data_IF_619046267388
#
_entry.id   IF_619046267388
#
_cell.length_a   1.000
_cell.length_b   1.000
_cell.length_c   1.000
_cell.angle_alpha   90.00
_cell.angle_beta   90.00
_cell.angle_gamma   90.00
#
_symmetry.space_group_name_H-M   'P 1'
#
loop_
_entity.id
_entity.type
_entity.pdbx_description
1 polymer ?
#
# COMPACT_ATOMS: atom_id res chain seq x y z
N UNK A 1 -52.48 -31.24 -22.23
CA UNK A 1 -51.06 -30.67 -23.03
C UNK A 1 -50.37 -28.99 -22.81
N UNK A 2 -49.38 -29.10 -21.51
CA UNK A 2 -48.16 -29.18 -21.97
C UNK A 2 -48.14 -27.85 -22.29
N UNK A 3 -47.43 -26.55 -22.16
CA UNK A 3 -45.61 -27.00 -21.24
C UNK A 3 -45.54 -25.81 -20.24
N UNK A 4 -44.62 -26.03 -19.05
CA UNK A 4 -44.47 -25.19 -18.27
C UNK A 4 -42.96 -24.24 -18.81
N UNK A 5 -42.92 -23.07 -18.66
CA UNK A 5 -41.28 -22.46 -18.54
C UNK A 5 -41.81 -21.26 -17.87
N UNK A 6 -41.33 -20.87 -17.27
CA UNK A 6 -40.27 -20.64 -15.67
C UNK A 6 -39.77 -19.12 -15.80
N UNK A 7 -39.78 -18.35 -14.35
CA UNK A 7 -38.84 -17.64 -13.99
C UNK A 7 -37.93 -16.24 -14.47
N UNK A 8 -38.34 -15.43 -14.02
CA UNK A 8 -38.36 -14.50 -12.69
C UNK A 8 -37.03 -14.51 -12.09
N UNK A 9 -36.13 -13.60 -12.55
CA UNK A 9 -35.29 -13.30 -11.73
C UNK A 9 -34.32 -13.48 -10.95
N UNK A 10 -32.60 -13.51 -11.92
CA UNK A 10 -31.57 -12.84 -11.09
C UNK A 10 -30.68 -12.52 -12.35
N UNK A 11 -30.48 -11.58 -12.76
CA UNK A 11 -29.17 -10.78 -12.66
C UNK A 11 -28.76 -9.25 -12.07
N UNK A 12 -28.11 -10.20 -10.94
CA UNK A 12 -27.30 -9.12 -10.30
C UNK A 12 -25.83 -10.07 -9.88
N UNK A 13 -24.74 -9.38 -9.39
CA UNK A 13 -23.29 -10.11 -8.98
C UNK A 13 -22.71 -10.68 -10.29
N UNK A 14 -22.29 -10.28 -11.30
CA UNK A 14 -21.00 -10.57 -12.17
C UNK A 14 -20.19 -9.21 -12.77
N UNK A 15 -20.42 -8.09 -11.85
CA UNK A 15 -19.02 -7.39 -12.28
C UNK A 15 -18.42 -6.91 -11.00
N UNK A 16 -16.94 -7.13 -11.14
CA UNK A 16 -16.26 -5.96 -9.86
C UNK A 16 -15.48 -6.70 -9.42
N UNK A 17 -15.02 -7.92 -9.33
CA UNK A 17 -13.63 -8.58 -8.93
C UNK A 17 -12.38 -9.26 -9.48
N UNK A 18 -12.90 -9.36 -10.57
CA UNK A 18 -11.75 -10.04 -11.51
C UNK A 18 -10.78 -9.13 -12.33
N UNK A 19 -10.84 -7.76 -11.81
CA UNK A 19 -9.70 -6.56 -12.65
C UNK A 19 -8.77 -6.08 -12.42
N UNK A 20 -8.79 -6.26 -10.94
CA UNK A 20 -7.87 -5.76 -9.90
C UNK A 20 -6.81 -6.64 -10.14
N UNK A 21 -6.74 -7.91 -10.73
CA UNK A 21 -5.73 -9.00 -10.66
C UNK A 21 -4.81 -9.11 -11.48
N UNK A 22 -4.52 -8.14 -12.61
CA UNK A 22 -4.20 -8.23 -14.30
C UNK A 22 -3.13 -7.15 -13.71
N UNK A 23 -2.72 -6.10 -13.15
CA UNK A 23 -1.08 -5.32 -12.84
C UNK A 23 -0.19 -5.59 -12.24
N UNK A 24 -0.65 -6.66 -11.29
CA UNK A 24 0.59 -7.52 -10.69
C UNK A 24 1.12 -8.07 -11.59
N UNK A 25 1.34 -8.33 -12.63
CA UNK A 25 2.47 -9.00 -13.70
C UNK A 25 3.18 -8.09 -14.44
N UNK A 26 4.58 -7.76 -14.39
CA UNK A 26 5.63 -6.82 -15.14
C UNK A 26 5.87 -8.30 -16.04
N UNK A 27 6.20 -7.93 -17.07
CA UNK A 27 5.94 -8.79 -17.94
C UNK A 27 7.91 -9.44 -17.88
N UNK A 28 7.75 -10.17 -17.22
CA UNK A 28 9.23 -11.13 -17.04
C UNK A 28 8.37 -12.78 -17.49
N UNK A 29 9.39 -13.06 -18.72
CA UNK A 29 8.65 -14.55 -19.45
C UNK A 29 8.39 -15.58 -17.99
N UNK A 30 7.27 -16.54 -18.51
CA UNK A 30 7.02 -17.46 -17.63
C UNK A 30 8.14 -18.45 -17.65
N UNK A 31 8.98 -18.04 -16.88
CA UNK A 31 10.14 -18.97 -17.00
C UNK A 31 9.86 -19.99 -15.71
N UNK A 32 9.82 -20.97 -15.78
CA UNK A 32 10.12 -21.77 -14.69
C UNK A 32 10.79 -21.49 -12.77
N UNK A 33 10.59 -21.57 -11.82
CA UNK A 33 10.97 -20.60 -11.15
C UNK A 33 12.38 -21.53 -10.85
N UNK A 34 13.39 -20.52 -11.32
CA UNK A 34 14.57 -21.02 -11.30
C UNK A 34 14.84 -21.53 -9.82
N UNK A 35 15.56 -22.60 -9.40
CA UNK A 35 16.04 -23.00 -8.24
C UNK A 35 17.32 -22.34 -8.03
N UNK A 36 17.64 -21.89 -6.63
CA UNK A 36 18.88 -21.36 -6.08
C UNK A 36 20.42 -21.62 -6.73
N UNK A 37 20.26 -23.05 -6.09
CA UNK A 37 21.60 -23.86 -6.18
C UNK A 37 21.81 -23.59 -7.94
N UNK A 38 20.88 -23.62 -9.29
CA UNK A 38 20.93 -23.50 -10.33
C UNK A 38 21.33 -22.53 -11.06
N UNK A 39 20.56 -21.42 -9.82
CA UNK A 39 21.75 -20.18 -10.47
C UNK A 39 22.94 -19.70 -9.46
N UNK A 40 23.10 -20.31 -8.36
CA UNK A 40 24.56 -20.72 -7.49
C UNK A 40 25.84 -21.14 -8.38
N UNK A 41 25.62 -22.29 -9.51
CA UNK A 41 26.12 -23.04 -10.53
C UNK A 41 26.47 -21.94 -11.52
N UNK A 42 25.34 -21.16 -11.64
CA UNK A 42 25.56 -19.84 -13.53
C UNK A 42 26.84 -18.77 -12.39
N UNK A 43 26.28 -18.76 -11.15
CA UNK A 43 27.39 -17.28 -10.60
C UNK A 43 28.28 -17.84 -10.49
N UNK A 44 29.13 -19.28 -10.53
CA UNK A 44 30.69 -19.74 -10.69
C UNK A 44 30.66 -19.87 -11.77
N UNK A 45 29.71 -19.82 -12.63
CA UNK A 45 30.81 -19.97 -14.38
C UNK A 45 30.50 -18.72 -15.50
N UNK A 46 30.21 -17.37 -14.33
CA UNK A 46 29.67 -16.82 -14.81
C UNK A 46 31.13 -15.59 -15.20
N UNK A 47 31.22 -15.09 -16.36
CA UNK A 47 32.59 -14.66 -16.72
C UNK A 47 32.65 -13.18 -16.17
N UNK A 48 32.01 -12.56 -16.12
CA UNK A 48 31.95 -11.18 -15.31
C UNK A 48 31.77 -10.82 -14.30
N UNK A 49 32.12 -9.65 -13.70
CA UNK A 49 31.09 -8.83 -12.10
C UNK A 49 29.55 -8.81 -12.36
N UNK A 50 29.76 -7.99 -14.05
CA UNK A 50 28.33 -7.77 -14.42
C UNK A 50 27.07 -9.02 -14.23
N UNK A 51 27.41 -10.30 -15.43
CA UNK A 51 27.08 -11.24 -15.03
C UNK A 51 26.48 -11.75 -13.96
N UNK A 52 27.16 -11.71 -12.64
CA UNK A 52 27.54 -11.97 -11.76
C UNK A 52 26.29 -10.99 -10.66
N UNK A 53 26.67 -9.78 -11.16
CA UNK A 53 25.46 -9.15 -10.34
C UNK A 53 24.12 -9.38 -10.51
N UNK A 54 23.90 -9.65 -12.03
CA UNK A 54 22.83 -9.57 -12.66
C UNK A 54 21.72 -10.84 -11.89
N UNK A 55 22.72 -11.57 -11.67
CA UNK A 55 22.00 -13.40 -10.88
C UNK A 55 21.90 -12.71 -9.59
N UNK A 56 22.61 -12.18 -8.73
CA UNK A 56 22.57 -11.73 -7.53
C UNK A 56 21.06 -11.02 -7.50
N UNK A 57 20.74 -9.86 -8.20
CA UNK A 57 19.96 -9.33 -8.33
C UNK A 57 18.34 -10.01 -8.67
N UNK A 58 18.89 -11.15 -9.62
CA UNK A 58 17.16 -11.86 -9.46
C UNK A 58 17.35 -12.57 -8.37
N UNK A 59 18.33 -13.41 -7.74
CA UNK A 59 18.04 -14.25 -6.66
C UNK A 59 17.42 -13.44 -5.78
N UNK A 60 17.95 -11.90 -5.52
CA UNK A 60 17.63 -11.29 -4.40
C UNK A 60 15.91 -10.90 -4.59
N UNK A 61 15.49 -10.55 -5.84
CA UNK A 61 14.19 -10.20 -6.20
C UNK A 61 13.24 -11.89 -5.84
N UNK A 62 13.57 -12.94 -6.43
CA UNK A 62 12.74 -13.94 -6.54
C UNK A 62 12.80 -14.67 -4.58
N UNK A 63 13.84 -14.37 -4.01
CA UNK A 63 13.96 -14.67 -2.87
C UNK A 63 12.75 -13.79 -1.34
N UNK A 64 12.83 -12.46 -2.30
CA UNK A 64 12.15 -10.91 -1.78
C UNK A 64 10.51 -11.69 -2.04
N UNK A 65 10.08 -12.19 -2.80
CA UNK A 65 9.00 -12.43 -3.21
C UNK A 65 8.53 -13.63 -2.65
N UNK A 66 9.06 -14.07 -2.03
CA UNK A 66 8.98 -15.47 -1.23
C UNK A 66 8.93 -15.14 0.23
N UNK A 67 9.10 -13.77 0.53
CA UNK A 67 9.24 -13.15 2.42
C UNK A 67 9.98 -13.65 2.67
N UNK A 68 11.42 -14.14 2.13
CA UNK A 68 12.73 -14.68 2.50
C UNK A 68 13.46 -13.57 2.94
N UNK A 69 14.34 -13.24 3.70
CA UNK A 69 15.15 -12.38 4.06
C UNK A 69 16.48 -12.56 3.64
N UNK A 70 16.50 -13.58 3.33
CA UNK A 70 17.96 -14.28 2.56
C UNK A 70 18.05 -13.07 1.47
N UNK A 71 17.35 -12.73 0.57
CA UNK A 71 17.06 -11.59 -0.20
C UNK A 71 18.29 -10.59 0.09
N UNK A 72 18.23 -10.17 1.11
CA UNK A 72 19.07 -9.30 1.44
C UNK A 72 20.35 -9.68 1.43
N UNK A 73 20.75 -10.55 2.06
CA UNK A 73 22.24 -11.38 1.93
C UNK A 73 22.24 -11.02 0.26
N UNK A 74 21.59 -11.65 -0.80
CA UNK A 74 21.98 -11.68 -2.30
C UNK A 74 22.11 -10.17 -2.55
N UNK A 75 21.18 -9.28 -2.31
CA UNK A 75 21.72 -7.90 -2.86
C UNK A 75 23.21 -7.69 -2.04
N UNK A 76 23.46 -7.52 -0.87
CA UNK A 76 24.83 -7.42 -0.93
C UNK A 76 25.91 -7.57 -1.47
N UNK A 77 25.90 -9.19 -1.67
CA UNK A 77 26.94 -9.45 -2.83
C UNK A 77 26.78 -9.18 -4.18
N UNK A 78 25.76 -7.91 -4.43
CA UNK A 78 26.33 -7.45 -5.64
C UNK A 78 27.69 -6.47 -5.32
N UNK A 79 28.11 -6.78 -6.41
CA UNK A 79 29.59 -6.14 -6.91
C UNK A 79 29.27 -4.09 -6.77
N UNK A 80 28.69 -4.35 -7.92
CA UNK A 80 28.53 -2.58 -8.99
C UNK A 80 27.69 -2.03 -6.93
N UNK A 81 28.25 -0.91 -6.66
CA UNK A 81 27.44 -0.17 -5.85
C UNK A 81 26.25 0.57 -6.38
N UNK A 82 25.80 0.90 -7.43
CA UNK A 82 24.81 1.66 -7.93
C UNK A 82 23.57 0.71 -7.86
N UNK A 83 24.24 -0.19 -8.44
CA UNK A 83 22.96 -1.24 -9.01
C UNK A 83 22.57 -1.55 -7.50
N UNK A 84 23.36 -1.76 -6.54
CA UNK A 84 23.20 -2.67 -4.64
C UNK A 84 22.26 -1.56 -4.18
N UNK A 85 22.92 -0.08 -4.65
CA UNK A 85 21.62 0.89 -3.57
C UNK A 85 20.74 1.24 -4.90
N UNK A 86 20.72 1.19 -6.29
CA UNK A 86 18.98 0.83 -6.72
C UNK A 86 18.39 -0.42 -5.83
N UNK A 87 18.93 -1.68 -6.11
CA UNK A 87 18.14 -2.86 -5.49
C UNK A 87 17.47 -3.24 -4.14
N UNK A 88 18.25 -2.58 -2.80
CA UNK A 88 18.20 -2.68 -1.85
C UNK A 88 16.61 -1.90 -1.65
N UNK A 89 16.42 -0.74 -2.29
CA UNK A 89 14.78 -0.11 -1.61
C UNK A 89 14.03 -1.35 -2.00
N UNK A 90 14.06 -1.21 -3.60
CA UNK A 90 12.74 -2.31 -4.43
C UNK A 90 13.03 -3.89 -3.41
N UNK A 91 14.07 -4.31 -3.02
CA UNK A 91 14.13 -5.41 -2.06
C UNK A 91 13.45 -5.49 -0.79
N UNK A 92 13.65 -4.27 0.12
CA UNK A 92 13.15 -4.39 1.14
C UNK A 92 11.61 -3.88 1.16
N UNK A 93 11.06 -3.48 -0.06
CA UNK A 93 10.16 -2.65 -0.32
C UNK A 93 9.02 -4.28 -0.25
N UNK A 94 9.44 -5.27 -1.56
CA UNK A 94 9.33 -6.42 -1.95
C UNK A 94 9.27 -7.23 -0.62
N UNK A 95 9.86 -7.47 0.34
CA UNK A 95 9.94 -8.27 1.72
C UNK A 95 8.84 -7.48 2.55
N UNK A 96 8.81 -6.13 2.73
CA UNK A 96 7.21 -6.01 3.14
C UNK A 96 6.17 -6.00 2.72
N UNK A 97 5.72 -6.25 1.28
CA UNK A 97 4.75 -5.99 1.03
C UNK A 97 4.14 -7.76 1.47
N UNK A 98 5.66 -8.90 0.76
CA UNK A 98 5.34 -10.13 1.66
C UNK A 98 5.07 -10.59 2.86
N UNK A 99 5.63 -9.49 3.99
CA UNK A 99 5.26 -10.03 5.27
C UNK A 99 3.64 -9.53 5.65
N UNK A 100 2.94 -8.62 4.38
CA UNK A 100 1.90 -7.97 4.95
C UNK A 100 1.11 -9.00 4.33
N UNK A 101 1.23 -9.46 3.21
CA UNK A 101 0.31 -10.99 2.54
C UNK A 101 0.16 -11.94 3.26
N UNK A 102 0.87 -11.69 4.11
CA UNK A 102 1.52 -13.46 4.90
C UNK A 102 1.21 -13.19 6.35
N UNK A 103 0.75 -11.64 6.75
CA UNK A 103 0.59 -11.11 8.47
C UNK A 103 1.66 -11.61 9.07
N UNK A 104 2.71 -11.39 8.66
CA UNK A 104 4.05 -11.95 9.70
C UNK A 104 4.25 -10.42 10.11
N UNK A 105 3.77 -10.01 11.33
CA UNK A 105 3.52 -8.26 11.99
C UNK A 105 5.34 -8.70 12.35
N UNK A 106 6.24 -9.65 12.53
CA UNK A 106 7.22 -9.49 13.65
C UNK A 106 8.48 -9.14 12.19
N UNK A 107 8.13 -10.09 11.27
CA UNK A 107 8.93 -9.16 10.25
C UNK A 107 8.47 -7.62 9.40
N UNK A 108 7.24 -7.43 9.74
CA UNK A 108 6.70 -6.42 8.90
C UNK A 108 7.58 -5.14 9.74
N UNK A 109 7.27 -5.06 11.23
CA UNK A 109 7.84 -4.62 12.20
C UNK A 109 9.36 -4.18 11.61
N UNK A 110 10.30 -5.53 11.97
CA UNK A 110 11.85 -5.10 11.73
C UNK A 110 12.33 -4.44 10.54
N UNK A 111 10.94 -5.02 9.15
CA UNK A 111 11.52 -3.69 8.00
C UNK A 111 11.17 -2.50 8.61
N UNK A 112 10.29 -2.06 8.84
CA UNK A 112 9.45 -1.09 8.94
C UNK A 112 10.50 -0.31 9.86
N UNK A 113 11.44 -0.88 10.76
CA UNK A 113 12.38 -0.34 11.65
C UNK A 113 14.34 -0.15 10.89
N UNK A 114 14.25 -1.44 10.37
CA UNK A 114 15.69 -1.25 9.01
C UNK A 114 15.21 -1.46 7.93
N UNK A 115 14.71 -1.68 6.93
CA UNK A 115 14.38 -1.68 5.74
C UNK A 115 14.21 0.05 5.04
N UNK A 116 15.23 -0.02 3.79
CA UNK A 116 15.45 1.07 3.28
C UNK A 116 13.95 1.26 2.62
N UNK A 117 13.29 1.99 3.42
CA UNK A 117 11.50 2.44 2.19
C UNK A 117 11.96 4.24 2.28
N UNK A 118 11.09 4.05 1.76
CA UNK A 118 10.70 5.42 1.45
C UNK A 118 9.40 6.08 2.95
N UNK A 119 8.93 7.21 3.42
CA UNK A 119 8.34 7.73 4.35
C UNK A 119 6.66 7.06 3.76
N UNK A 120 6.78 7.50 2.86
CA UNK A 120 5.16 6.45 2.44
C UNK A 120 4.93 5.35 2.54
N UNK A 121 6.17 4.37 2.07
CA UNK A 121 5.81 2.87 2.32
C UNK A 121 5.87 2.48 3.48
N UNK A 122 6.85 3.27 4.52
CA UNK A 122 6.80 2.78 6.18
C UNK A 122 5.94 2.82 7.04
N UNK A 123 4.60 4.52 6.56
CA UNK A 123 3.82 4.60 7.17
C UNK A 123 2.50 3.52 6.57
N UNK A 124 2.80 3.39 5.17
CA UNK A 124 1.67 1.83 4.67
C UNK A 124 1.85 0.66 5.88
N UNK A 125 2.93 0.37 5.75
CA UNK A 125 3.85 -1.27 6.49
C UNK A 125 3.38 -0.84 7.98
N UNK A 126 3.56 -0.24 8.92
CA UNK A 126 2.88 0.54 10.35
C UNK A 126 1.52 0.30 9.93
N UNK A 127 0.57 1.02 9.23
CA UNK A 127 -0.91 1.35 9.45
C UNK A 127 -1.26 -0.62 9.02
N UNK A 128 -1.03 -1.30 7.81
CA UNK A 128 -1.31 -2.56 7.71
C UNK A 128 -1.02 -3.35 9.06
N UNK A 129 0.29 -3.23 9.72
CA UNK A 129 0.64 -3.73 10.96
C UNK A 129 -0.21 -3.15 11.88
N UNK A 130 -0.97 -2.55 12.12
CA UNK A 130 -1.91 -2.02 13.40
C UNK A 130 -2.73 -2.16 13.04
N UNK A 131 -3.60 -2.56 12.38
CA UNK A 131 -4.66 -3.31 11.81
C UNK A 131 -4.95 -5.19 11.76
N UNK A 132 -3.88 -5.29 11.93
CA UNK A 132 -3.38 -6.84 11.66
C UNK A 132 -3.60 -7.15 13.41
N UNK A 133 -2.86 -6.73 14.05
CA UNK A 133 -2.84 -6.60 15.74
C UNK A 133 -4.39 -7.27 16.60
N UNK A 134 -4.56 -8.24 17.03
CA UNK A 134 -5.84 -8.51 18.11
C UNK A 134 -6.15 -7.55 18.97
N UNK A 135 -7.46 -7.14 18.78
CA UNK A 135 -7.83 -6.27 20.50
C UNK A 135 -7.42 -6.22 21.49
N UNK A 136 -6.63 -7.19 21.92
CA UNK A 136 -6.11 -7.32 23.21
C UNK A 136 -4.58 -6.69 23.06
N UNK A 137 -4.06 -6.09 22.21
CA UNK A 137 -2.50 -5.65 21.76
C UNK A 137 -3.17 -3.95 21.32
N UNK A 138 -4.08 -3.77 21.98
CA UNK A 138 -5.21 -2.23 21.91
C UNK A 138 -4.30 -1.03 21.84
N UNK A 139 -2.78 -1.14 22.44
CA UNK A 139 -2.22 0.11 23.20
C UNK A 139 -1.24 -0.13 22.24
N UNK A 140 -0.47 -1.94 22.05
CA UNK A 140 0.69 -1.51 20.83
C UNK A 140 0.25 -0.80 19.32
N UNK A 141 -1.27 -1.74 19.20
CA UNK A 141 -1.83 -0.77 17.55
C UNK A 141 -1.21 0.73 17.54
N UNK A 142 -2.04 1.48 18.86
CA UNK A 142 -2.11 2.98 19.13
C UNK A 142 -0.60 3.43 18.87
N UNK A 143 0.59 2.97 19.47
CA UNK A 143 2.07 3.08 19.60
C UNK A 143 2.53 3.40 17.70
N UNK A 144 2.11 1.87 17.31
CA UNK A 144 2.21 1.89 16.00
C UNK A 144 1.69 2.62 14.88
N UNK A 145 0.49 3.08 15.13
CA UNK A 145 0.03 4.52 14.77
C UNK A 145 0.48 5.35 14.82
N UNK A 146 0.68 6.12 15.76
CA UNK A 146 1.57 7.32 16.22
C UNK A 146 2.79 7.11 15.86
N UNK A 147 3.88 5.74 15.67
CA UNK A 147 4.78 6.25 14.83
C UNK A 147 4.49 6.08 13.30
N UNK A 148 3.66 6.28 12.50
CA UNK A 148 3.15 5.83 12.11
C UNK A 148 2.58 7.68 11.06
N UNK A 149 2.07 8.12 12.29
CA UNK A 149 1.75 9.54 12.17
C UNK A 149 3.04 10.03 11.98
N UNK A 150 3.89 9.96 13.08
CA UNK A 150 5.51 10.82 12.64
C UNK A 150 6.07 10.57 11.74
N UNK A 151 6.29 9.19 11.37
CA UNK A 151 6.83 9.25 9.56
C UNK A 151 6.25 10.00 8.81
N UNK A 152 5.05 9.97 8.73
CA UNK A 152 3.92 10.92 7.71
C UNK A 152 4.48 12.24 7.72
N UNK A 153 4.59 13.38 9.12
CA UNK A 153 4.96 14.23 9.21
C UNK A 153 6.28 14.58 8.44
N UNK A 154 7.29 13.21 8.25
CA UNK A 154 8.42 13.56 7.48
C UNK A 154 8.32 14.02 6.23
N UNK A 155 7.46 14.06 5.35
CA UNK A 155 6.89 14.03 4.17
C UNK A 155 7.30 15.23 3.80
N UNK A 156 7.23 16.14 2.69
CA UNK A 156 7.66 17.27 2.50
C UNK A 156 5.69 17.85 2.58
N UNK A 157 5.85 19.15 2.97
CA UNK A 157 4.74 20.10 3.05
C UNK A 157 3.99 19.71 1.67
N UNK A 158 4.35 20.22 0.35
CA UNK A 158 3.84 20.00 -0.53
C UNK A 158 3.74 18.78 -1.07
N UNK A 159 4.23 17.81 -0.76
CA UNK A 159 4.23 16.58 -1.32
C UNK A 159 2.54 15.81 -1.21
N UNK A 160 1.86 15.46 -2.06
CA UNK A 160 0.43 14.89 -2.15
C UNK A 160 0.92 13.46 -1.32
N UNK A 161 2.10 13.24 -1.35
CA UNK A 161 2.03 11.77 -0.37
C UNK A 161 1.90 12.18 1.09
N UNK A 162 1.78 13.27 1.91
CA UNK A 162 2.15 13.96 2.74
C UNK A 162 0.03 13.36 3.29
N UNK A 163 -0.77 14.20 2.93
CA UNK A 163 -2.10 13.77 2.86
C UNK A 163 -2.71 12.22 2.93
N UNK A 164 -1.94 11.64 1.38
CA UNK A 164 -2.27 10.34 1.43
C UNK A 164 -1.70 9.51 2.75
N UNK A 165 -0.67 9.57 3.58
CA UNK A 165 -0.64 9.04 4.49
C UNK A 165 -0.66 9.41 6.02
N UNK A 166 -1.45 10.69 5.85
CA UNK A 166 -2.26 10.99 6.87
C UNK A 166 -3.72 10.32 6.64
N UNK A 167 -4.21 9.89 5.81
CA UNK A 167 -5.42 9.15 5.46
C UNK A 167 -4.99 7.75 6.10
N UNK A 168 -3.93 7.25 5.65
CA UNK A 168 -3.67 5.84 6.27
C UNK A 168 -3.83 5.53 7.53
N UNK A 169 -3.67 6.66 8.20
CA UNK A 169 -3.10 7.09 9.45
C UNK A 169 -4.73 7.15 10.31
N UNK A 170 -5.64 7.92 9.95
CA UNK A 170 -6.60 8.51 9.82
C UNK A 170 -7.50 6.75 10.03
N UNK A 171 -7.72 6.04 8.75
CA UNK A 171 -7.97 4.83 8.66
C UNK A 171 -7.68 3.41 10.04
N UNK A 172 -5.98 3.92 10.35
CA UNK A 172 -5.91 3.01 10.84
C UNK A 172 -6.73 3.54 12.44
N UNK A 173 -6.43 4.63 12.81
CA UNK A 173 -7.03 4.90 14.14
C UNK A 173 -8.58 4.60 13.75
N UNK A 174 -9.45 5.36 12.62
CA UNK A 174 -11.08 4.75 12.68
C UNK A 174 -10.89 3.17 13.58
N UNK A 175 -10.42 2.34 13.55
CA UNK A 175 -10.54 0.70 14.33
C UNK A 175 -10.03 0.78 15.66
N UNK A 176 -9.18 1.75 16.30
CA UNK A 176 -9.09 1.50 17.84
C UNK A 176 -9.02 3.07 18.45
N UNK A 177 -9.21 3.81 17.44
CA UNK A 177 -9.21 5.04 18.86
C UNK A 177 -10.00 6.45 17.13
N UNK A 178 -11.62 6.65 17.66
CA UNK A 178 -11.93 7.18 16.33
C UNK A 178 -12.09 9.12 16.87
N UNK A 179 -11.52 8.84 18.08
CA UNK A 179 -11.67 10.52 18.41
C UNK A 179 -10.04 11.03 17.52
N UNK A 180 -9.13 9.86 17.61
CA UNK A 180 -7.85 10.36 16.86
C UNK A 180 -8.19 10.58 15.55
N UNK A 181 -9.12 9.25 15.08
CA UNK A 181 -9.47 9.25 13.45
C UNK A 181 -10.28 10.93 13.09
N UNK A 182 -10.86 11.69 13.85
CA UNK A 182 -11.83 13.02 13.58
C UNK A 182 -10.42 14.01 13.47
N UNK A 183 -9.82 14.31 14.24
CA UNK A 183 -8.11 14.60 14.59
C UNK A 183 -7.57 14.94 13.55
N UNK A 184 -6.83 13.78 13.20
CA UNK A 184 -5.97 13.36 12.09
C UNK A 184 -6.34 13.57 11.09
N UNK A 185 -7.89 13.43 10.36
CA UNK A 185 -8.55 14.25 9.16
C UNK A 185 -8.69 15.46 9.36
N UNK A 186 -8.63 16.18 10.13
CA UNK A 186 -8.63 17.82 10.14
C UNK A 186 -7.25 17.84 9.60
N UNK A 187 -6.05 17.42 10.22
CA UNK A 187 -4.53 17.24 9.36
C UNK A 187 -4.29 16.87 8.22
N UNK A 188 -4.98 16.30 7.44
CA UNK A 188 -5.42 15.79 6.12
C UNK A 188 -6.39 16.69 5.28
N UNK A 189 -7.29 17.51 5.65
CA UNK A 189 -7.52 18.89 5.06
C UNK A 189 -6.25 19.78 5.30
N UNK A 190 -5.60 20.38 6.25
CA UNK A 190 -5.00 21.08 6.22
C UNK A 190 -3.65 20.55 5.74
N UNK A 191 -3.07 19.42 5.21
CA UNK A 191 -2.24 18.81 4.69
C UNK A 191 -2.49 19.26 3.15
N UNK A 192 -3.55 18.39 2.75
CA UNK A 192 -4.16 18.96 1.62
C UNK A 192 -4.37 20.08 0.95
N UNK A 193 -4.32 20.85 1.74
CA UNK A 193 -4.47 22.60 0.85
C UNK A 193 -3.34 23.21 0.75
N UNK A 194 -2.48 22.01 1.48
CA UNK A 194 -0.72 22.89 0.81
C UNK A 194 0.06 22.02 -0.03
N UNK A 195 -0.35 20.66 -0.80
CA UNK A 195 -0.26 19.63 -1.37
C UNK A 195 -1.24 19.93 -3.10
N UNK A 196 -0.57 20.55 -3.74
CA UNK A 196 -1.33 21.01 -5.22
C UNK A 196 -1.43 19.65 -6.29
N UNK A 197 -1.18 18.87 -5.48
CA UNK A 197 -1.63 17.57 -6.37
C UNK A 197 -2.37 16.19 -6.14
N UNK A 198 -2.95 16.73 -4.55
CA UNK A 198 -3.99 15.58 -3.77
C UNK A 198 -5.28 15.54 -4.43
N UNK A 199 -5.65 14.88 -4.60
CA UNK A 199 -7.05 14.81 -5.08
C UNK A 199 -8.22 14.05 -4.47
N UNK A 200 -7.53 12.71 -3.60
CA UNK A 200 -8.30 12.48 -2.50
C UNK A 200 -8.38 10.73 -3.22
N UNK A 201 -8.18 10.37 -4.19
CA UNK A 201 -8.85 9.06 -4.71
C UNK A 201 -7.42 8.25 -4.97
N UNK A 202 -6.34 9.28 -5.37
CA UNK A 202 -5.29 8.29 -6.72
C UNK A 202 -4.12 7.77 -5.63
N UNK A 203 -4.63 7.69 -4.25
CA UNK A 203 -3.73 6.43 -3.40
C UNK A 203 -3.22 5.26 -4.20
N UNK A 204 -1.70 5.67 -4.35
CA UNK A 204 -0.82 4.24 -4.78
C UNK A 204 0.31 4.19 -3.94
N UNK A 205 0.83 2.68 -4.11
CA UNK A 205 2.43 2.16 -3.88
C UNK A 205 2.98 2.12 -5.50
N UNK A 206 3.72 2.80 -5.69
CA UNK A 206 4.94 2.02 -6.68
C UNK A 206 6.33 1.98 -6.30
N UNK A 207 6.83 0.72 -6.58
CA UNK A 207 7.98 0.78 -6.50
C UNK A 207 8.68 0.67 -8.16
N UNK A 208 9.64 0.43 -8.15
CA UNK A 208 10.27 0.64 -9.81
C UNK A 208 11.90 -0.24 -9.20
N UNK A 209 12.39 -0.47 -10.33
CA UNK A 209 13.84 -1.09 -10.29
C UNK A 209 13.85 -0.95 -11.73
N UNK A 210 14.82 -0.13 -12.18
CA UNK A 210 15.33 -0.06 -14.15
C UNK A 210 16.69 -0.56 -13.47
N UNK A 211 17.49 -1.38 -14.24
CA UNK A 211 18.49 -1.45 -14.72
C UNK A 211 18.70 -1.90 -16.02
N UNK A 212 20.15 -2.25 -16.33
CA UNK A 212 20.18 -2.43 -17.77
C UNK A 212 19.99 -3.75 -18.10
N UNK A 213 19.88 -4.57 -16.94
CA UNK A 213 19.39 -6.44 -17.65
C UNK A 213 17.80 -6.19 -17.02
N UNK A 214 17.58 -5.34 -16.11
CA UNK A 214 16.00 -5.70 -15.06
C UNK A 214 15.14 -4.50 -15.51
N UNK A 215 13.82 -4.70 -16.02
CA UNK A 215 12.89 -3.67 -15.66
C UNK A 215 11.30 -4.31 -15.04
N UNK A 216 11.54 -3.88 -13.84
CA UNK A 216 10.46 -4.51 -12.74
C UNK A 216 9.62 -3.26 -12.19
N UNK A 217 8.22 -2.81 -12.61
CA UNK A 217 7.42 -2.07 -11.82
C UNK A 217 6.17 -2.89 -11.44
N UNK A 218 6.27 -2.38 -9.80
CA UNK A 218 4.87 -2.78 -9.27
C UNK A 218 4.15 -1.65 -8.74
N UNK A 219 3.02 -1.58 -9.16
CA UNK A 219 2.08 -0.49 -8.16
C UNK A 219 0.76 -1.45 -7.82
N UNK A 220 0.03 -0.80 -6.49
CA UNK A 220 -0.64 -1.10 -6.75
C UNK A 220 -1.70 -0.04 -5.83
N UNK A 221 -2.93 0.10 -5.72
CA UNK A 221 -3.93 1.37 -5.70
C UNK A 221 -3.76 0.50 -3.64
N UNK A 222 -3.98 1.68 -3.02
CA UNK A 222 -4.03 1.69 -1.66
C UNK A 222 -4.90 2.35 -1.50
N UNK A 223 -6.31 1.75 -1.37
CA UNK A 223 -7.79 2.37 -0.77
C UNK A 223 -7.76 3.22 0.50
N UNK A 224 -6.77 2.86 1.58
CA UNK A 224 -6.38 3.36 3.07
C UNK A 224 -5.59 4.80 2.73
N UNK A 225 -5.39 5.08 1.37
CA UNK A 225 -4.69 6.24 1.13
C UNK A 225 -5.95 7.42 0.73
N UNK A 226 -7.27 6.83 0.58
CA UNK A 226 -8.52 7.24 0.26
C UNK A 226 -9.18 7.73 0.34
N UNK A 227 -9.82 9.35 0.73
CA UNK A 227 -10.77 10.25 1.70
C UNK A 227 -12.00 8.76 1.03
N UNK A 228 -12.52 8.72 0.27
CA UNK A 228 -14.39 7.75 0.41
C UNK A 228 -13.81 6.58 1.69
N UNK A 229 -13.29 6.12 1.92
CA UNK A 229 -12.93 5.27 2.56
C UNK A 229 -13.14 5.63 4.12
N UNK A 230 -12.78 6.49 4.70
CA UNK A 230 -12.74 7.47 5.83
C UNK A 230 -14.39 8.30 5.94
N UNK A 231 -14.16 8.72 4.78
CA UNK A 231 -16.01 10.00 4.47
C UNK A 231 -17.07 8.81 5.31
N UNK A 232 -17.03 7.81 4.42
CA UNK A 232 -18.26 7.30 4.83
C UNK A 232 -18.11 6.52 6.47
N UNK A 233 -16.95 6.00 6.68
CA UNK A 233 -17.39 5.63 8.15
C UNK A 233 -17.89 6.99 9.16
N UNK A 234 -16.76 8.13 9.08
CA UNK A 234 -17.22 9.34 9.57
C UNK A 234 -18.57 9.73 9.19
N UNK A 235 -19.19 9.80 7.93
CA UNK A 235 -20.42 10.48 7.68
C UNK A 235 -21.57 9.48 8.59
N UNK A 236 -21.26 8.17 8.61
CA UNK A 236 -22.64 7.44 9.69
C UNK A 236 -22.28 7.48 10.73
N UNK A 237 -21.13 8.06 11.29
CA UNK A 237 -21.00 8.69 12.91
C UNK A 237 -21.48 9.93 12.89
N UNK A 238 -21.40 10.70 12.36
CA UNK A 238 -21.81 12.39 12.03
C UNK A 238 -21.87 13.01 10.89
N UNK A 239 -23.04 12.70 10.46
CA UNK A 239 -22.93 13.30 8.78
C UNK A 239 -22.81 14.61 8.47
N UNK A 240 -23.12 15.63 9.70
CA UNK A 240 -22.86 16.98 10.01
C UNK A 240 -21.56 17.38 9.51
N UNK A 241 -20.99 16.89 10.80
CA UNK A 241 -19.70 17.24 11.00
C UNK A 241 -18.50 16.35 9.83
N UNK A 242 -18.98 15.30 9.57
CA UNK A 242 -18.22 14.93 8.05
C UNK A 242 -18.64 15.83 6.96
N UNK A 243 -19.76 17.04 6.78
CA UNK A 243 -19.55 17.93 5.58
C UNK A 243 -18.74 18.65 6.26
N UNK A 244 -18.86 19.32 7.34
CA UNK A 244 -18.07 20.43 7.76
C UNK A 244 -16.57 20.46 7.77
N UNK A 245 -15.49 18.83 7.88
CA UNK A 245 -14.87 18.40 7.58
C UNK A 245 -14.87 18.70 5.72
N UNK A 246 -15.38 18.10 5.19
CA UNK A 246 -15.40 18.09 3.86
C UNK A 246 -15.58 19.48 3.26
N UNK A 247 -15.90 20.44 3.58
CA UNK A 247 -15.89 21.75 3.52
C UNK A 247 -14.46 22.75 4.13
N UNK A 248 -13.38 21.83 4.80
CA UNK A 248 -12.26 22.43 4.66
C UNK A 248 -10.85 22.15 4.36
N UNK A 249 -11.29 21.40 3.05
CA UNK A 249 -10.94 21.43 1.82
C UNK A 249 -10.97 22.43 1.13
N UNK A 250 -9.69 22.84 0.40
CA UNK A 250 -9.41 24.30 -0.15
C UNK A 250 -9.56 23.92 -1.72
N UNK A 251 -8.95 22.22 -2.26
CA UNK A 251 -9.07 22.23 -3.89
C UNK A 251 -10.22 21.66 -3.53
N UNK A 252 -10.84 21.86 -5.00
CA UNK A 252 -11.83 21.14 -5.43
C UNK A 252 -11.91 19.66 -5.16
N UNK A 253 -11.53 18.73 -6.40
CA UNK A 253 -11.01 17.53 -6.40
C UNK A 253 -11.35 16.84 -4.82
N UNK A 254 -10.35 16.81 -4.09
CA UNK A 254 -10.60 16.23 -2.84
C UNK A 254 -12.18 16.59 -2.06
N UNK A 255 -12.10 18.35 -1.60
CA UNK A 255 -13.55 18.16 -1.59
C UNK A 255 -15.13 17.78 -2.13
N UNK A 256 -14.85 16.95 -2.81
CA UNK A 256 -15.97 16.94 -4.31
C UNK A 256 -15.95 15.07 -3.45
N UNK A 257 -14.61 14.66 -4.15
CA UNK A 257 -14.49 13.37 -3.43
C UNK A 257 -15.29 13.12 -2.03
N UNK A 258 -14.75 13.47 -1.12
CA UNK A 258 -15.75 13.92 0.42
C UNK A 258 -16.95 13.85 0.23
N UNK A 259 -17.28 14.86 -0.34
CA UNK A 259 -18.40 15.01 -0.18
C UNK A 259 -20.08 14.07 -0.84
N UNK A 260 -19.13 13.36 -2.50
CA UNK A 260 -20.08 12.70 -2.70
C UNK A 260 -19.74 11.35 -1.89
N UNK A 261 -19.02 10.67 -1.35
CA UNK A 261 -18.58 9.91 -0.45
C UNK A 261 -19.19 9.61 0.59
N UNK A 262 -19.73 11.11 1.22
CA UNK A 262 -21.09 11.75 2.22
C UNK A 262 -22.02 11.04 2.01
N UNK A 263 -22.70 11.66 0.58
CA UNK A 263 -23.38 11.97 -0.30
C UNK A 263 -24.07 10.45 -0.30
N UNK A 264 -23.56 9.41 -1.02
CA UNK A 264 -23.43 8.44 -1.21
C UNK A 264 -24.19 7.29 -0.46
N UNK A 265 -23.26 7.00 0.77
CA UNK A 265 -23.55 7.22 2.57
C UNK A 265 -25.08 7.45 3.23
N UNK A 266 -25.38 8.51 2.71
CA UNK A 266 -26.66 8.82 3.48
C UNK A 266 -27.88 8.51 2.63
N UNK A 267 -27.81 8.56 1.39
CA UNK A 267 -28.79 7.57 0.25
C UNK A 267 -29.08 6.66 0.07
N UNK A 268 -27.95 5.94 0.46
CA UNK A 268 -27.74 4.61 0.31
C UNK A 268 -29.05 4.10 1.78
N UNK A 269 -28.21 4.08 2.70
CA UNK A 269 -29.30 4.11 4.19
C UNK A 269 -30.32 4.49 3.93
N UNK A 270 -31.43 5.47 3.24
CA UNK A 270 -32.37 5.76 2.59
C UNK A 270 -33.28 5.04 2.22
N UNK A 271 -32.64 4.01 0.92
CA UNK A 271 -33.00 2.79 0.73
C UNK A 271 -33.06 1.63 0.86
N UNK A 272 -33.30 1.66 2.24
CA UNK A 272 -33.25 0.22 2.98
C UNK A 272 -34.43 0.70 3.83
#
# INVERSE_FOLDING_TARGET
EMAVLGQGADQRDMRDEDDNSLIQRGIAPDREPEDVEKALDRIDRAKTSAERDAIYLQLAIKTAQKGDLRARDFTEKIDDSELRKEARPYVDMTLAMSAVEKKDTEKALTLAGKGELTHIQRVWLLTQVAKTLPPADREKALEIITEAAVEAQRIDVSDPDRPRSLVAVANAFLATDRGRAWETMLEVAKASNSAEGFNGEDGGLEIRLQTKSISALRGSTVDDFNLPGVFRTLSQENATQAIELARSFDGEAPRATALISIARTLLSEKTK
#
